data_IF_287615186655
#
_entry.id   IF_287615186655
#
_cell.length_a   1.000
_cell.length_b   1.000
_cell.length_c   1.000
_cell.angle_alpha   90.00
_cell.angle_beta   90.00
_cell.angle_gamma   90.00
#
_symmetry.space_group_name_H-M   'P 1'
#
loop_
_entity.id
_entity.type
_entity.pdbx_description
1 polymer ?
#
# COMPACT_ATOMS: atom_id res chain seq x y z
N UNK A 1 23.09 28.57 -20.20
CA UNK A 1 21.79 28.48 -19.39
C UNK A 1 21.07 26.69 -19.78
N UNK A 2 21.57 26.98 -21.22
CA UNK A 2 20.70 25.44 -21.85
C UNK A 2 21.64 24.22 -21.54
N UNK A 3 22.84 24.83 -21.63
CA UNK A 3 23.94 23.31 -21.08
C UNK A 3 23.78 22.50 -19.92
N UNK A 4 23.12 23.52 -18.62
CA UNK A 4 23.29 23.07 -17.49
C UNK A 4 21.77 22.20 -17.00
N UNK A 5 20.72 22.83 -17.80
CA UNK A 5 19.83 21.99 -18.15
C UNK A 5 19.51 20.54 -18.66
N UNK A 6 20.25 20.76 -19.94
CA UNK A 6 20.32 19.63 -20.31
C UNK A 6 20.89 18.55 -19.51
N UNK A 7 22.47 18.70 -18.46
CA UNK A 7 23.33 17.70 -17.64
C UNK A 7 22.04 17.35 -16.55
N UNK A 8 21.14 18.23 -16.39
CA UNK A 8 20.75 17.94 -15.25
C UNK A 8 19.39 16.69 -15.76
N UNK A 9 18.56 16.63 -16.65
CA UNK A 9 18.20 16.20 -17.17
C UNK A 9 18.47 14.49 -17.69
N UNK A 10 19.68 14.65 -18.32
CA UNK A 10 20.69 13.61 -18.30
C UNK A 10 20.90 12.73 -16.73
N UNK A 11 21.31 13.50 -15.93
CA UNK A 11 21.46 13.09 -14.95
C UNK A 11 20.10 12.42 -13.84
N UNK A 12 19.27 12.88 -14.61
CA UNK A 12 17.53 12.37 -14.11
C UNK A 12 17.45 11.45 -14.13
N UNK A 13 17.80 11.03 -15.53
CA UNK A 13 17.53 9.63 -16.60
C UNK A 13 18.28 8.57 -16.02
N UNK A 14 19.83 9.44 -15.68
CA UNK A 14 20.78 8.47 -15.28
C UNK A 14 20.52 7.45 -14.00
N UNK A 15 19.87 8.69 -12.99
CA UNK A 15 19.35 8.23 -11.46
C UNK A 15 18.59 7.33 -11.86
N UNK A 16 17.08 7.61 -12.82
CA UNK A 16 16.38 6.50 -12.53
C UNK A 16 16.51 5.07 -13.15
N UNK A 17 17.40 5.29 -14.33
CA UNK A 17 18.11 3.40 -14.56
C UNK A 17 18.75 3.28 -13.83
N UNK A 18 19.23 3.86 -12.86
CA UNK A 18 20.39 3.22 -11.45
C UNK A 18 19.59 2.36 -10.24
N UNK A 19 18.45 3.78 -10.27
CA UNK A 19 17.59 3.28 -9.55
C UNK A 19 16.38 1.73 -9.30
N UNK A 20 16.04 1.65 -10.59
CA UNK A 20 15.53 0.51 -11.18
C UNK A 20 16.66 -0.76 -11.30
N UNK A 21 17.70 -0.41 -11.98
CA UNK A 21 19.17 -1.64 -11.84
C UNK A 21 19.56 -2.11 -10.82
N UNK A 22 19.37 -1.00 -9.44
CA UNK A 22 20.14 -1.60 -7.91
C UNK A 22 18.95 -2.00 -7.20
N UNK A 23 17.69 -2.01 -7.96
CA UNK A 23 16.23 -2.64 -6.93
C UNK A 23 16.00 -1.19 -5.35
N UNK A 24 16.60 -0.29 -6.03
CA UNK A 24 16.00 0.69 -5.23
C UNK A 24 14.87 1.31 -4.86
N UNK A 25 13.94 1.04 -5.67
CA UNK A 25 13.15 1.70 -5.41
C UNK A 25 12.01 1.94 -4.40
N UNK A 26 12.07 0.95 -3.41
CA UNK A 26 11.67 0.52 -1.71
C UNK A 26 12.06 1.93 -0.92
N UNK A 27 13.31 1.94 -1.17
CA UNK A 27 14.29 2.78 -0.43
C UNK A 27 14.15 4.58 -0.93
N UNK A 28 13.95 4.59 -2.19
CA UNK A 28 13.45 6.44 -2.99
C UNK A 28 11.79 6.29 -2.81
N UNK A 29 11.37 5.48 -2.80
CA UNK A 29 9.72 5.58 -2.19
C UNK A 29 9.39 5.94 -0.69
N UNK A 30 10.32 5.19 0.17
CA UNK A 30 10.22 5.40 1.39
C UNK A 30 11.07 7.06 1.98
N UNK A 31 12.24 7.36 0.96
CA UNK A 31 12.47 9.14 1.26
C UNK A 31 11.74 9.54 1.17
N UNK A 32 10.95 9.49 -0.19
CA UNK A 32 9.92 10.60 -0.75
C UNK A 32 9.00 10.81 -0.19
N UNK A 33 8.60 9.65 0.78
CA UNK A 33 7.26 9.46 1.70
C UNK A 33 7.64 10.67 2.55
N UNK A 34 8.90 10.36 3.57
CA UNK A 34 9.47 10.47 4.75
C UNK A 34 9.23 12.55 4.15
N UNK A 35 10.08 12.23 3.24
CA UNK A 35 10.98 13.89 3.05
C UNK A 35 9.43 14.92 2.87
N UNK A 36 7.99 14.72 2.17
CA UNK A 36 7.22 15.03 1.63
C UNK A 36 6.11 15.23 2.63
N UNK A 37 6.13 14.20 4.03
CA UNK A 37 5.05 14.28 4.65
C UNK A 37 5.75 15.21 5.85
N UNK A 38 7.16 15.00 6.27
CA UNK A 38 7.96 15.76 6.98
C UNK A 38 7.34 17.94 6.53
N UNK A 39 8.19 17.95 5.01
CA UNK A 39 7.67 19.32 4.74
C UNK A 39 6.39 19.69 4.74
N UNK A 40 5.19 18.75 4.77
CA UNK A 40 3.34 18.58 4.61
C UNK A 40 3.36 19.15 6.25
N UNK A 41 3.95 18.43 7.46
CA UNK A 41 3.67 18.78 8.29
C UNK A 41 4.47 20.12 9.54
N UNK A 42 5.26 20.38 8.83
CA UNK A 42 6.48 20.90 9.19
C UNK A 42 5.81 22.62 8.92
N UNK A 43 4.83 22.73 7.90
CA UNK A 43 3.85 23.63 7.35
C UNK A 43 2.95 23.81 8.52
N UNK A 44 2.82 23.50 9.06
CA UNK A 44 1.50 23.78 10.42
C UNK A 44 2.47 24.04 11.73
N UNK A 45 3.79 24.13 11.90
CA UNK A 45 4.76 24.54 12.78
C UNK A 45 4.57 26.32 12.72
N UNK A 46 4.46 26.79 14.30
CA UNK A 46 4.71 27.99 14.18
C UNK A 46 5.52 28.78 13.53
N UNK A 47 5.16 29.84 12.53
CA UNK A 47 6.25 30.58 12.08
C UNK A 47 6.79 31.92 12.92
N UNK A 48 6.53 31.70 14.10
CA UNK A 48 7.41 32.76 15.00
C UNK A 48 8.41 31.99 16.20
N UNK A 49 8.92 30.59 15.50
CA UNK A 49 9.78 30.17 16.35
C UNK A 49 11.16 30.65 15.99
N UNK A 50 12.20 30.30 16.86
CA UNK A 50 13.68 30.58 16.97
C UNK A 50 14.24 29.79 15.94
N UNK A 51 15.06 30.20 15.42
CA UNK A 51 15.89 29.19 14.52
C UNK A 51 16.65 27.80 15.44
N UNK A 52 17.06 27.90 16.17
CA UNK A 52 17.26 26.80 16.80
C UNK A 52 15.78 25.66 17.37
N UNK A 53 14.72 26.26 18.11
CA UNK A 53 13.26 25.67 18.39
C UNK A 53 12.76 24.94 17.01
N UNK A 54 13.37 25.94 15.74
CA UNK A 54 12.33 25.56 14.38
C UNK A 54 13.09 24.30 13.98
N UNK A 55 14.72 24.24 14.06
CA UNK A 55 15.21 22.89 13.80
C UNK A 55 15.26 21.73 14.84
N UNK A 56 14.53 21.81 16.00
CA UNK A 56 14.70 20.58 16.94
C UNK A 56 12.93 19.97 16.74
N UNK A 57 12.25 21.19 16.38
CA UNK A 57 10.75 20.59 15.94
C UNK A 57 10.71 20.02 14.53
N UNK A 58 11.35 20.32 13.79
CA UNK A 58 11.83 19.58 12.59
C UNK A 58 12.46 18.16 12.92
N UNK A 59 13.54 18.40 13.51
CA UNK A 59 13.77 16.91 13.79
C UNK A 59 13.03 16.11 14.59
N UNK A 60 11.89 16.40 15.45
CA UNK A 60 10.81 15.63 16.10
C UNK A 60 10.31 14.98 14.91
N UNK A 61 9.71 16.34 14.48
CA UNK A 61 8.83 15.73 13.12
C UNK A 61 8.77 14.57 12.18
N UNK A 62 10.46 14.56 11.81
CA UNK A 62 10.97 13.37 11.26
C UNK A 62 11.06 11.83 12.07
N UNK A 63 11.13 12.66 13.09
CA UNK A 63 11.66 11.16 14.23
C UNK A 63 9.93 10.48 14.16
N UNK A 64 9.17 11.47 14.07
CA UNK A 64 7.61 10.68 14.59
C UNK A 64 7.02 10.57 13.24
N UNK A 65 7.38 11.07 12.14
CA UNK A 65 7.09 10.57 10.75
C UNK A 65 7.63 9.32 10.43
N UNK A 66 8.96 8.70 10.70
CA UNK A 66 9.78 7.29 10.50
C UNK A 66 8.97 6.51 11.24
N UNK A 67 8.81 6.69 12.91
CA UNK A 67 8.28 5.58 13.62
C UNK A 67 6.62 5.67 13.40
N UNK A 68 5.93 6.47 12.74
CA UNK A 68 4.56 6.17 12.33
C UNK A 68 4.36 5.61 10.90
N UNK A 69 5.22 5.33 10.04
CA UNK A 69 5.29 4.66 8.66
C UNK A 69 5.86 2.91 9.34
N UNK A 70 7.12 3.20 9.86
CA UNK A 70 6.78 2.10 10.73
C UNK A 70 6.21 1.29 11.23
N UNK A 71 5.49 1.41 12.21
CA UNK A 71 4.83 1.36 13.51
C UNK A 71 3.45 0.73 11.96
N UNK A 72 3.16 2.13 11.22
CA UNK A 72 1.74 1.47 10.65
C UNK A 72 2.07 -0.10 9.44
N UNK A 73 3.77 -0.57 9.01
CA UNK A 73 3.85 -1.07 8.62
C UNK A 73 4.24 -2.15 9.31
N UNK A 74 4.60 -2.52 10.27
CA UNK A 74 4.52 -3.13 11.13
C UNK A 74 3.37 -4.02 11.47
N UNK A 75 2.26 -2.66 12.36
CA UNK A 75 1.07 -3.42 12.35
C UNK A 75 0.36 -4.10 11.13
N UNK A 76 0.59 -3.97 9.86
CA UNK A 76 -0.10 -4.16 8.59
C UNK A 76 0.51 -6.04 8.83
N UNK A 77 1.74 -5.90 8.90
CA UNK A 77 2.89 -7.19 8.74
C UNK A 77 2.41 -8.01 10.25
N UNK A 78 1.95 -7.47 10.84
CA UNK A 78 1.74 -8.50 12.40
C UNK A 78 0.50 -9.03 12.28
N UNK A 79 -0.58 -8.14 11.26
CA UNK A 79 -2.41 -8.75 11.35
C UNK A 79 -2.13 -9.53 10.59
N UNK A 80 -1.49 -9.35 8.92
CA UNK A 80 -1.58 -10.27 8.09
C UNK A 80 -0.52 -11.70 8.82
N UNK A 81 0.40 -11.44 9.48
CA UNK A 81 1.06 -12.80 9.78
C UNK A 81 0.56 -13.80 11.05
N UNK A 82 -0.34 -13.08 11.59
CA UNK A 82 -1.14 -13.66 12.79
C UNK A 82 -1.74 -14.96 12.05
N UNK A 83 -1.72 -16.21 12.50
CA UNK A 83 -1.75 -16.80 11.52
C UNK A 83 -3.56 -17.15 11.83
N UNK A 84 -4.23 -16.09 12.46
CA UNK A 84 -5.35 -16.06 12.43
C UNK A 84 -6.14 -15.27 11.29
N UNK A 85 -5.51 -14.41 10.34
CA UNK A 85 -5.92 -13.38 9.47
C UNK A 85 -5.98 -14.13 8.07
N UNK A 86 -5.23 -14.82 7.18
CA UNK A 86 -4.96 -15.18 6.14
C UNK A 86 -5.61 -16.75 6.51
N UNK A 87 -5.08 -17.34 6.83
CA UNK A 87 -5.72 -18.96 7.18
C UNK A 87 -6.88 -18.75 7.21
N UNK A 88 -7.99 -17.86 8.05
CA UNK A 88 -9.24 -17.73 8.04
C UNK A 88 -10.22 -17.56 7.02
N UNK A 89 -9.34 -16.44 6.16
CA UNK A 89 -9.64 -16.24 4.60
C UNK A 89 -9.93 -16.89 3.60
N UNK A 90 -8.89 -17.95 3.82
CA UNK A 90 -8.47 -19.18 2.93
C UNK A 90 -9.68 -20.27 3.82
N UNK A 91 -10.00 -20.57 4.75
CA UNK A 91 -10.99 -21.16 5.09
C UNK A 91 -12.09 -20.84 4.75
N UNK A 92 -12.62 -19.48 4.90
CA UNK A 92 -13.76 -18.69 4.57
C UNK A 92 -13.85 -19.13 2.86
N UNK A 93 -13.13 -18.85 2.23
CA UNK A 93 -12.99 -19.04 0.66
C UNK A 93 -13.10 -20.33 0.05
N UNK A 94 -12.63 -21.29 1.17
CA UNK A 94 -12.74 -22.93 0.74
C UNK A 94 -14.37 -22.84 0.92
N UNK A 95 -14.81 -23.04 2.50
CA UNK A 95 -16.03 -22.79 2.82
C UNK A 95 -17.50 -22.21 1.87
N UNK A 96 -17.24 -21.06 1.91
CA UNK A 96 -17.94 -20.75 0.68
C UNK A 96 -18.01 -20.80 -0.63
N UNK A 97 -17.08 -21.75 -1.30
CA UNK A 97 -16.96 -21.69 -2.41
C UNK A 97 -17.81 -23.25 -2.27
N UNK A 98 -17.42 -24.29 -1.59
CA UNK A 98 -18.26 -25.42 -0.68
C UNK A 98 -20.22 -25.44 -0.74
N UNK A 99 -20.42 -23.96 -0.24
CA UNK A 99 -21.76 -23.43 0.20
C UNK A 99 -22.26 -22.75 -0.94
N UNK A 100 -21.34 -22.77 -2.03
CA UNK A 100 -22.12 -21.89 -3.15
C UNK A 100 -22.54 -23.65 -4.45
N UNK A 101 -21.86 -24.27 -4.04
CA UNK A 101 -21.99 -25.56 -5.05
C UNK A 101 -23.52 -26.38 -4.55
N UNK A 102 -24.08 -25.90 -3.56
CA UNK A 102 -25.21 -26.43 -2.74
C UNK A 102 -26.34 -25.76 -3.50
N UNK A 103 -26.17 -24.21 -4.12
CA UNK A 103 -27.05 -23.58 -4.34
C UNK A 103 -27.37 -23.37 -5.87
N UNK A 104 -26.13 -23.76 -6.41
CA UNK A 104 -25.83 -23.61 -7.77
C UNK A 104 -27.14 -24.87 -8.61
N UNK A 105 -27.62 -24.67 -9.93
CA UNK A 105 -28.18 -25.50 -10.88
C UNK A 105 -27.34 -26.52 -11.22
N UNK A 106 -27.67 -27.52 -11.40
CA UNK A 106 -26.91 -28.96 -11.65
C UNK A 106 -26.06 -28.40 -13.03
N UNK A 107 -26.61 -27.77 -14.24
CA UNK A 107 -25.48 -27.88 -15.26
C UNK A 107 -24.11 -26.37 -15.22
N UNK A 108 -23.67 -26.23 -13.69
CA UNK A 108 -23.05 -25.27 -13.16
C UNK A 108 -22.09 -25.75 -12.45
N UNK A 109 -22.12 -27.24 -11.94
CA UNK A 109 -21.81 -27.94 -11.26
C UNK A 109 -20.98 -28.76 -11.55
N UNK A 110 -20.85 -29.29 -12.97
CA UNK A 110 -20.18 -29.88 -13.84
C UNK A 110 -18.69 -29.55 -14.02
N UNK A 111 -19.00 -28.25 -13.92
CA UNK A 111 -17.61 -27.52 -14.16
C UNK A 111 -16.79 -26.91 -13.30
N UNK A 112 -17.20 -27.56 -12.18
CA UNK A 112 -16.52 -26.80 -11.09
C UNK A 112 -15.94 -28.53 -10.47
N UNK A 113 -14.49 -28.27 -10.36
CA UNK A 113 -13.35 -29.58 -10.06
C UNK A 113 -14.27 -30.77 -8.91
N UNK A 114 -14.49 -32.12 -9.07
CA UNK A 114 -15.24 -32.97 -8.35
C UNK A 114 -15.02 -33.23 -6.86
N UNK A 115 -14.60 -32.87 -6.28
CA UNK A 115 -14.53 -32.29 -4.69
C UNK A 115 -13.53 -31.47 -4.19
N UNK A 116 -14.70 -30.65 -3.15
CA UNK A 116 -14.65 -29.56 -2.09
C UNK A 116 -13.29 -29.66 -1.57
N UNK A 117 -12.74 -31.47 -0.66
CA UNK A 117 -11.91 -32.10 -0.56
C UNK A 117 -10.29 -31.62 -1.21
N UNK A 118 -10.95 -32.20 -2.52
CA UNK A 118 -9.32 -32.15 -3.26
C UNK A 118 -8.94 -30.70 -4.11
N UNK A 119 -9.71 -29.74 -4.05
CA UNK A 119 -9.38 -28.36 -4.09
C UNK A 119 -9.12 -27.28 -2.36
N UNK A 120 -9.41 -28.10 -1.96
CA UNK A 120 -9.27 -27.66 -0.18
C UNK A 120 -7.81 -28.25 -0.12
N UNK A 121 -7.32 -29.50 -0.43
CA UNK A 121 -6.06 -30.32 -0.10
C UNK A 121 -5.03 -29.68 -1.48
N UNK A 122 -5.38 -29.16 -2.61
CA UNK A 122 -4.44 -28.53 -3.47
C UNK A 122 -4.68 -27.00 -2.78
N UNK A 123 -5.65 -26.58 -2.10
CA UNK A 123 -4.76 -25.16 -2.28
C UNK A 123 -3.93 -25.06 -0.95
N UNK A 124 -4.30 -25.90 0.34
CA UNK A 124 -3.64 -26.27 1.30
C UNK A 124 -2.30 -26.78 1.00
N UNK A 125 -2.02 -27.81 0.36
CA UNK A 125 -0.62 -27.86 -0.55
C UNK A 125 -0.05 -26.80 -1.11
N UNK A 126 -0.32 -26.38 -1.96
CA UNK A 126 0.05 -25.16 -2.83
C UNK A 126 0.48 -23.92 -1.46
N UNK A 127 -1.03 -23.74 -1.02
CA UNK A 127 -0.62 -22.81 -0.02
C UNK A 127 0.48 -23.24 1.27
N UNK A 128 0.66 -24.29 1.42
CA UNK A 128 1.52 -24.66 2.33
C UNK A 128 2.99 -24.95 2.16
N UNK A 129 3.45 -24.92 1.16
CA UNK A 129 4.47 -25.04 0.09
C UNK A 129 4.87 -23.64 -0.18
N UNK A 130 3.65 -22.21 -0.31
CA UNK A 130 4.65 -20.83 -0.23
C UNK A 130 4.12 -20.50 1.21
N UNK A 131 4.13 -21.08 2.26
CA UNK A 131 4.37 -20.46 3.67
C UNK A 131 4.99 -21.13 4.26
N UNK A 132 5.80 -22.10 3.59
CA UNK A 132 6.58 -22.68 3.95
C UNK A 132 8.33 -21.69 3.34
N UNK A 133 8.08 -21.01 1.89
CA UNK A 133 8.37 -20.19 1.29
C UNK A 133 8.52 -18.87 2.08
N UNK A 134 7.50 -18.04 2.06
CA UNK A 134 7.28 -17.22 3.15
C UNK A 134 8.46 -17.22 4.20
N UNK A 135 8.94 -18.38 5.12
CA UNK A 135 10.15 -17.92 6.20
C UNK A 135 11.02 -18.27 5.45
N UNK A 136 11.45 -18.40 4.23
CA UNK A 136 12.85 -18.70 3.69
C UNK A 136 13.02 -17.24 2.58
N UNK A 137 11.91 -16.52 2.93
CA UNK A 137 12.05 -15.02 2.28
C UNK A 137 13.13 -14.24 3.80
N UNK A 138 13.82 -14.64 4.51
CA UNK A 138 14.11 -13.45 5.83
C UNK A 138 15.16 -12.93 5.52
N UNK A 139 16.09 -13.60 4.23
CA UNK A 139 17.39 -13.02 3.57
C UNK A 139 17.11 -11.63 2.54
N UNK A 140 16.12 -12.34 2.19
CA UNK A 140 15.56 -11.27 0.56
C UNK A 140 15.09 -9.73 1.22
N UNK A 141 13.85 -10.37 2.38
CA UNK A 141 13.22 -9.00 3.16
C UNK A 141 14.17 -8.31 3.66
N UNK A 142 15.87 -8.68 4.47
CA UNK A 142 16.04 -8.20 5.36
C UNK A 142 16.86 -6.93 4.17
N UNK A 143 17.25 -7.23 3.10
CA UNK A 143 18.16 -6.01 1.92
C UNK A 143 16.72 -5.47 1.88
N UNK A 144 15.64 -5.52 1.44
CA UNK A 144 14.43 -4.80 1.04
C UNK A 144 14.45 -3.75 2.59
N UNK A 145 13.83 -4.29 3.30
CA UNK A 145 13.90 -3.58 5.03
C UNK A 145 15.09 -2.54 5.25
N UNK A 146 16.70 -2.82 5.05
CA UNK A 146 17.48 -2.27 4.77
C UNK A 146 17.52 -0.93 4.01
N UNK A 147 16.96 -1.20 2.87
CA UNK A 147 16.73 -0.23 1.74
C UNK A 147 15.55 1.09 2.33
N UNK A 148 14.34 0.66 2.86
CA UNK A 148 13.64 1.00 3.35
C UNK A 148 13.89 2.06 4.42
N UNK A 149 14.46 1.32 5.40
CA UNK A 149 15.55 2.30 6.30
C UNK A 149 16.40 3.44 6.30
N UNK A 150 17.13 2.94 5.23
CA UNK A 150 17.70 3.94 4.71
C UNK A 150 17.74 5.18 3.84
N UNK A 151 16.50 4.73 2.90
CA UNK A 151 15.82 5.57 1.98
C UNK A 151 14.92 6.44 3.17
N UNK A 152 14.65 5.87 4.39
CA UNK A 152 14.03 7.10 5.31
C UNK A 152 14.61 7.86 5.62
N UNK A 153 15.77 7.86 6.21
CA UNK A 153 16.86 8.32 6.78
C UNK A 153 17.14 9.11 6.06
N UNK A 154 17.58 9.09 4.36
CA UNK A 154 18.08 10.26 3.59
C UNK A 154 16.88 10.79 3.66
N UNK A 155 15.82 10.61 3.44
CA UNK A 155 14.70 11.67 3.00
C UNK A 155 14.24 12.38 4.32
N UNK A 156 14.39 11.75 5.86
CA UNK A 156 14.67 12.52 6.73
C UNK A 156 15.72 13.73 6.57
N UNK A 157 16.91 13.50 6.48
CA UNK A 157 18.09 14.51 5.93
C UNK A 157 17.70 15.69 5.37
N UNK A 158 17.02 14.89 3.84
CA UNK A 158 16.73 15.66 3.14
C UNK A 158 15.74 16.96 3.09
N UNK A 159 14.75 16.56 4.35
CA UNK A 159 14.01 17.79 4.90
C UNK A 159 14.44 18.39 5.81
N UNK A 160 15.38 17.90 6.75
CA UNK A 160 15.98 19.10 7.41
C UNK A 160 16.74 20.30 7.39
N UNK A 161 17.30 19.52 5.49
CA UNK A 161 18.40 20.21 4.97
C UNK A 161 17.39 21.53 3.92
N UNK A 162 16.46 21.21 3.60
CA UNK A 162 15.90 21.92 3.24
C UNK A 162 15.29 23.53 3.39
N UNK A 163 15.15 23.71 5.09
CA UNK A 163 15.00 24.58 5.75
C UNK A 163 16.08 25.61 6.18
N UNK A 164 17.18 24.88 6.26
CA UNK A 164 18.60 25.77 6.54
C UNK A 164 19.47 26.10 5.32
N UNK A 165 18.92 26.02 4.15
CA UNK A 165 19.91 26.45 3.27
C UNK A 165 19.00 28.32 2.70
N UNK A 166 20.06 29.20 2.89
CA UNK A 166 19.71 30.11 2.30
C UNK A 166 21.19 31.14 1.72
N UNK A 167 21.60 30.60 1.04
CA UNK A 167 22.79 30.89 -0.08
C UNK A 167 23.00 30.37 -1.39
N UNK A 168 23.30 31.34 -2.47
CA UNK A 168 23.64 31.34 -3.47
C UNK A 168 23.68 29.91 -4.46
N UNK A 169 23.13 28.90 -4.49
CA UNK A 169 23.27 27.68 -5.29
C UNK A 169 23.80 27.99 -6.98
N UNK A 170 24.56 27.78 -7.03
CA UNK A 170 25.31 27.26 -8.90
C UNK A 170 24.47 26.80 -9.40
N UNK A 171 24.03 28.07 -10.81
CA UNK A 171 23.19 27.66 -11.67
C UNK A 171 22.79 25.83 -11.74
N UNK A 172 23.71 25.31 -12.03
CA UNK A 172 23.50 23.77 -12.22
C UNK A 172 22.63 23.31 -10.75
N UNK A 173 23.00 23.51 -9.43
CA UNK A 173 22.12 22.93 -8.01
C UNK A 173 20.96 23.59 -8.84
N UNK A 174 20.54 24.57 -8.98
CA UNK A 174 19.44 24.91 -8.78
C UNK A 174 18.49 23.92 -9.96
N UNK A 175 18.83 23.98 -10.86
CA UNK A 175 18.40 22.80 -12.46
C UNK A 175 18.49 21.76 -11.63
N UNK A 176 18.73 20.66 -10.52
CA UNK A 176 19.03 19.61 -10.08
C UNK A 176 17.97 19.51 -8.73
N UNK A 177 17.45 20.57 -7.75
CA UNK A 177 16.79 20.85 -6.87
C UNK A 177 15.33 21.20 -7.63
N UNK A 178 15.25 21.52 -8.62
CA UNK A 178 14.30 21.99 -9.39
C UNK A 178 13.31 20.67 -9.88
N UNK A 179 13.93 19.47 -10.40
CA UNK A 179 13.74 18.48 -10.61
C UNK A 179 13.32 17.32 -10.02
N UNK A 180 13.97 17.52 -8.40
CA UNK A 180 13.90 17.00 -7.29
C UNK A 180 12.90 17.27 -6.76
N UNK A 181 12.30 18.95 -6.67
CA UNK A 181 11.58 18.78 -6.55
C UNK A 181 10.07 18.99 -6.88
N UNK A 182 10.18 19.04 -8.37
CA UNK A 182 8.92 17.95 -9.34
C UNK A 182 8.74 16.52 -9.09
N UNK A 183 9.70 15.89 -8.84
CA UNK A 183 10.06 14.67 -8.13
C UNK A 183 8.89 14.33 -6.93
N UNK A 184 9.39 15.32 -6.35
CA UNK A 184 8.75 14.82 -4.85
C UNK A 184 6.94 15.61 -4.75
N UNK A 185 6.73 16.42 -5.56
CA UNK A 185 5.49 17.92 -6.38
C UNK A 185 4.51 16.38 -6.70
N UNK A 186 5.08 15.63 -7.74
CA UNK A 186 4.22 13.91 -8.28
C UNK A 186 4.09 13.10 -7.25
N UNK A 187 4.83 12.49 -6.55
CA UNK A 187 4.92 11.64 -5.65
C UNK A 187 3.77 12.64 -4.50
N UNK A 188 3.80 13.42 -3.68
CA UNK A 188 2.78 14.09 -2.94
C UNK A 188 1.38 14.04 -3.83
N UNK A 189 1.36 14.60 -5.17
CA UNK A 189 0.01 14.32 -5.37
C UNK A 189 -0.83 13.04 -5.91
N UNK A 190 0.24 12.08 -6.45
CA UNK A 190 0.02 10.36 -6.86
C UNK A 190 -0.46 10.05 -5.24
N UNK A 191 0.80 9.69 -4.16
CA UNK A 191 0.09 9.33 -3.03
C UNK A 191 -1.19 9.77 -2.21
N UNK A 192 -1.08 11.07 -1.97
CA UNK A 192 -2.20 11.66 -1.15
C UNK A 192 -3.61 11.35 -2.23
N UNK A 193 -3.51 11.81 -3.72
CA UNK A 193 -4.68 10.87 -3.87
C UNK A 193 -4.97 9.95 -3.67
N UNK A 194 -4.22 8.90 -3.98
CA UNK A 194 -4.36 7.13 -3.55
C UNK A 194 -5.07 7.01 -2.32
N UNK A 195 -4.08 7.69 -1.18
CA UNK A 195 -4.95 7.42 0.32
C UNK A 195 -6.32 7.78 0.41
N UNK A 196 -6.59 9.29 -0.27
CA UNK A 196 -7.87 9.56 -0.21
C UNK A 196 -8.78 8.46 -1.05
N UNK A 197 -8.50 8.15 -2.15
CA UNK A 197 -9.27 7.02 -3.02
C UNK A 197 -9.48 5.80 -2.20
N UNK A 198 -8.23 5.07 -2.08
CA UNK A 198 -8.49 4.08 -1.14
C UNK A 198 -9.11 4.01 0.13
N UNK A 199 -9.59 4.78 1.31
CA UNK A 199 -10.04 5.47 1.95
C UNK A 199 -11.70 5.61 1.65
N UNK A 200 -11.96 6.70 0.71
CA UNK A 200 -13.02 6.33 0.12
C UNK A 200 -13.51 4.57 -0.06
N UNK A 201 -12.88 3.81 -0.55
CA UNK A 201 -13.35 2.85 -1.33
C UNK A 201 -13.33 1.74 -0.09
N UNK A 202 -12.62 1.89 0.58
CA UNK A 202 -12.46 0.99 2.02
C UNK A 202 -14.18 1.60 3.42
N UNK A 203 -14.19 2.55 2.86
CA UNK A 203 -15.28 3.29 4.07
C UNK A 203 -16.63 2.78 3.33
N UNK A 204 -17.01 2.85 1.92
CA UNK A 204 -18.02 2.74 1.03
C UNK A 204 -17.88 0.81 1.30
N UNK A 205 -17.02 0.01 1.30
CA UNK A 205 -16.84 -1.24 0.85
C UNK A 205 -17.03 -1.84 3.29
N UNK A 206 -16.82 -0.60 4.02
CA UNK A 206 -17.25 -0.47 5.36
C UNK A 206 -18.55 -0.07 5.57
N UNK A 207 -19.40 0.05 5.17
CA UNK A 207 -20.53 0.56 4.98
C UNK A 207 -21.29 -0.45 4.27
N UNK A 208 -21.25 -1.16 3.02
CA UNK A 208 -21.40 -2.13 2.52
C UNK A 208 -21.48 -3.60 3.42
N UNK A 209 -19.79 -3.65 3.78
CA UNK A 209 -19.86 -5.05 4.70
C UNK A 209 -20.32 -5.37 5.80
N UNK A 210 -20.57 -3.87 7.02
CA UNK A 210 -20.87 -3.69 8.03
C UNK A 210 -21.84 -3.46 8.21
N UNK A 211 -22.84 -2.80 7.27
CA UNK A 211 -24.04 -1.78 7.47
C UNK A 211 -24.89 -2.24 6.80
N UNK A 212 -24.82 -2.08 5.79
CA UNK A 212 -26.02 -2.78 4.85
C UNK A 212 -26.19 -4.17 4.58
N UNK A 213 -25.05 -5.00 4.55
CA UNK A 213 -25.51 -6.43 4.84
C UNK A 213 -25.72 -7.08 5.58
N UNK A 214 -25.24 -6.49 6.71
CA UNK A 214 -25.97 -7.12 8.10
C UNK A 214 -27.72 -6.39 8.54
N UNK A 215 -28.29 -5.37 8.09
CA UNK A 215 -29.50 -4.60 7.71
C UNK A 215 -30.38 -5.96 6.98
N UNK A 216 -29.60 -6.83 6.10
CA UNK A 216 -30.57 -7.82 5.49
C UNK A 216 -30.43 -9.04 5.81
N UNK A 217 -29.26 -9.45 7.56
CA UNK A 217 -29.52 -10.97 8.13
C UNK A 217 -28.20 -11.15 7.76
N UNK A 218 -27.56 -11.01 6.44
CA UNK A 218 -26.46 -11.30 6.23
C UNK A 218 -24.86 -10.70 6.61
N UNK A 219 -24.20 -11.92 7.55
CA UNK A 219 -23.03 -11.37 8.20
C UNK A 219 -21.93 -11.88 7.53
N UNK A 220 -21.29 -11.44 7.03
CA UNK A 220 -19.44 -11.86 6.57
C UNK A 220 -18.62 -12.17 7.82
N UNK A 221 -18.54 -13.49 7.35
CA UNK A 221 -17.08 -14.11 8.29
C UNK A 221 -15.88 -12.84 8.03
N UNK A 222 -15.18 -12.51 9.28
CA UNK A 222 -14.07 -11.48 9.24
C UNK A 222 -14.23 -10.23 8.35
N UNK A 223 -15.49 -9.70 8.08
CA UNK A 223 -15.80 -8.27 7.61
C UNK A 223 -14.90 -7.45 8.25
N UNK A 224 -14.52 -7.20 9.42
CA UNK A 224 -13.63 -5.78 9.48
C UNK A 224 -12.02 -6.71 8.93
N UNK A 225 -11.52 -7.51 8.55
CA UNK A 225 -10.37 -8.13 7.83
C UNK A 225 -10.25 -7.39 6.45
N UNK A 226 -11.37 -8.20 5.98
CA UNK A 226 -12.16 -7.66 4.53
C UNK A 226 -12.12 -5.99 4.18
N UNK A 227 -12.31 -5.20 5.22
CA UNK A 227 -12.20 -3.50 5.36
C UNK A 227 -10.82 -3.30 5.04
N UNK A 228 -9.86 -3.94 5.93
CA UNK A 228 -8.43 -3.72 6.35
C UNK A 228 -7.85 -3.74 5.07
N UNK A 229 -7.99 -5.00 5.01
CA UNK A 229 -6.97 -5.71 3.53
C UNK A 229 -7.69 -4.46 2.69
N UNK A 230 -9.38 -3.89 2.25
CA UNK A 230 -8.90 -3.09 1.21
C UNK A 230 -8.18 -1.92 1.33
N UNK A 231 -8.24 -1.50 2.61
CA UNK A 231 -7.30 -0.24 2.39
C UNK A 231 -5.89 -0.14 2.25
N UNK A 232 -5.46 -1.54 3.01
CA UNK A 232 -3.60 -1.96 2.93
C UNK A 232 -3.25 -1.98 1.01
N UNK A 233 -4.14 -2.95 0.69
CA UNK A 233 -3.96 -3.32 -0.90
C UNK A 233 -4.14 -2.18 -1.98
N UNK A 234 -5.62 -1.45 -0.79
CA UNK A 234 -5.84 -0.23 -1.98
C UNK A 234 -4.84 0.84 -2.02
N UNK A 235 -3.27 0.80 -1.08
CA UNK A 235 -2.55 1.15 -1.20
C UNK A 235 -1.65 0.84 -2.02
N UNK A 236 -1.62 0.25 -2.85
CA UNK A 236 -0.70 -0.89 -4.02
C UNK A 236 -1.51 0.24 -5.22
N UNK A 237 -0.74 1.01 -5.56
CA UNK A 237 -0.97 1.93 -6.92
C UNK A 237 -1.40 1.01 -8.17
N UNK A 238 -2.66 1.57 -8.42
CA UNK A 238 -4.09 1.06 -9.58
C UNK A 238 -3.90 -1.28 -9.56
N UNK A 239 -2.54 -1.59 -9.00
CA UNK A 239 -2.51 -3.33 -9.08
C UNK A 239 -3.10 -3.72 -7.68
N UNK A 240 -3.19 -2.54 -6.99
CA UNK A 240 -3.64 -3.06 -5.30
C UNK A 240 -5.32 -3.24 -5.40
N UNK A 241 -5.43 -1.88 -6.26
CA UNK A 241 -7.29 -1.89 -5.89
C UNK A 241 -7.67 -2.62 -7.01
N UNK A 242 -6.93 -3.23 -7.90
CA UNK A 242 -7.71 -4.21 -9.17
C UNK A 242 -7.83 -5.86 -8.20
N UNK A 243 -6.83 -5.50 -7.55
CA UNK A 243 -6.77 -7.31 -7.10
C UNK A 243 -7.90 -7.34 -5.86
N UNK A 244 -7.77 -6.17 -4.76
CA UNK A 244 -8.66 -5.89 -3.99
C UNK A 244 -10.43 -6.15 -4.20
N UNK A 245 -10.48 -5.37 -5.42
CA UNK A 245 -11.55 -5.31 -5.89
C UNK A 245 -12.20 -6.98 -6.85
N UNK A 246 -10.75 -7.51 -7.00
CA UNK A 246 -10.75 -8.84 -7.66
C UNK A 246 -11.33 -9.93 -6.55
N UNK A 247 -10.84 -9.53 -5.24
CA UNK A 247 -10.96 -10.71 -4.20
C UNK A 247 -12.23 -10.60 -3.27
N UNK A 248 -12.68 -9.25 -3.46
CA UNK A 248 -14.34 -8.47 -2.76
C UNK A 248 -15.59 -9.41 -3.82
N UNK A 249 -15.02 -9.14 -4.66
CA UNK A 249 -15.88 -9.75 -5.88
C UNK A 249 -16.41 -11.64 -6.16
N UNK A 250 -14.74 -11.74 -5.95
CA UNK A 250 -14.67 -13.27 -5.75
C UNK A 250 -15.88 -14.44 -4.20
N UNK A 251 -14.93 -13.25 -2.86
CA UNK A 251 -15.63 -13.82 -2.26
C UNK A 251 -17.29 -13.38 -2.06
N UNK A 252 -17.34 -12.21 -2.60
CA UNK A 252 -19.04 -11.83 -2.83
C UNK A 252 -19.88 -12.83 -3.71
N UNK A 253 -19.19 -13.41 -4.98
CA UNK A 253 -19.82 -14.50 -5.84
C UNK A 253 -19.62 -16.03 -4.42
N UNK A 254 -19.04 -16.02 -4.05
CA UNK A 254 -19.03 -16.88 -2.63
C UNK A 254 -19.50 -17.76 -1.88
N UNK A 255 -20.57 -16.11 -1.66
CA UNK A 255 -21.64 -16.25 -0.81
C UNK A 255 -22.88 -16.09 -1.36
N UNK A 256 -23.14 -15.64 -2.78
CA UNK A 256 -24.26 -15.78 -3.70
C UNK A 256 -23.85 -15.08 -4.51
N UNK A 257 -24.24 -15.96 -5.71
CA UNK A 257 -24.26 -14.89 -7.87
C UNK A 257 -24.83 -13.93 -7.21
N UNK A 258 -26.04 -13.41 -6.81
CA UNK A 258 -26.65 -12.23 -6.67
C UNK A 258 -25.86 -10.88 -6.01
N UNK A 259 -24.81 -11.52 -4.69
CA UNK A 259 -24.00 -10.80 -4.39
C UNK A 259 -23.00 -10.17 -5.17
N UNK A 260 -22.17 -11.57 -5.47
CA UNK A 260 -21.49 -11.15 -6.24
C UNK A 260 -21.70 -10.38 -7.54
N UNK A 261 -22.60 -10.36 -8.23
CA UNK A 261 -22.96 -9.50 -9.41
C UNK A 261 -23.13 -8.07 -8.84
N UNK A 262 -23.89 -8.15 -7.62
CA UNK A 262 -24.23 -6.38 -6.78
C UNK A 262 -22.85 -5.81 -6.45
N UNK A 263 -21.64 -6.57 -6.35
CA UNK A 263 -20.01 -6.59 -5.69
C UNK A 263 -19.64 -5.64 -6.87
N UNK A 264 -19.93 -6.92 -8.20
CA UNK A 264 -19.15 -6.22 -9.31
C UNK A 264 -19.82 -4.68 -9.70
N UNK A 265 -20.99 -4.87 -9.86
CA UNK A 265 -22.09 -3.49 -10.44
C UNK A 265 -21.72 -2.49 -9.09
N UNK A 266 -20.94 -2.91 -7.98
CA UNK A 266 -21.17 -1.71 -6.65
C UNK A 266 -19.28 -1.05 -7.00
N UNK A 267 -18.48 -2.13 -7.37
CA UNK A 267 -17.42 -1.66 -7.38
C UNK A 267 -17.20 -0.93 -9.08
N UNK A 268 -18.01 -1.51 -9.93
CA UNK A 268 -17.58 -0.46 -11.43
C UNK A 268 -17.83 0.73 -11.50
N UNK A 269 -19.16 0.51 -10.57
CA UNK A 269 -19.55 2.30 -9.95
C UNK A 269 -18.82 3.59 -9.19
N UNK A 270 -18.07 3.55 -8.93
CA UNK A 270 -17.06 3.74 -7.99
C UNK A 270 -15.13 4.08 -8.26
#
# INVERSE_FOLDING_TARGET
>A
MNRYLAGSYMLAVTAVMLVLRFHLVPAVFAGLAVYVLTLKLARHLPRNMNRFARQVSLGVVVVCVITCLTSAAAAIWSFIGSSHGMAALLTTIVDTLGSLRSTLPDPVAELLPTTIEGLRQQLVEMFGEHVQKISVVGIESFKVFAHILLGMVIGGMAAVHHFMEHESAPPFIIALRSRLRMLATAFDKVVFAQVKISALNTVLTAIYLLVALPFFGIQLPMASILVLLTFAVGMLPVVGNLVSNTVIVLISLGVSPGVGVASLLFLVLI
#
